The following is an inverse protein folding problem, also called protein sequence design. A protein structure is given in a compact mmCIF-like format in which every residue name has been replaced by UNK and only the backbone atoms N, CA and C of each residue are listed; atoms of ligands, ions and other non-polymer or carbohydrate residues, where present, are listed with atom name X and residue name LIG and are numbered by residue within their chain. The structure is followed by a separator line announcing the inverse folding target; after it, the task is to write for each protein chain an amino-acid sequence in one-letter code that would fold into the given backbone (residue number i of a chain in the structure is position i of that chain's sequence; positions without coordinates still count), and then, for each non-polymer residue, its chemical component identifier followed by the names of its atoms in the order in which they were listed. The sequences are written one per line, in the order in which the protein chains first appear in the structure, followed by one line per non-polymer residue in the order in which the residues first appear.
data_IF_530578872751
#
_entry.id   IF_530578872751
#
_cell.length_a   1.000
_cell.length_b   1.000
_cell.length_c   1.000
_cell.angle_alpha   90.00
_cell.angle_beta   90.00
_cell.angle_gamma   90.00
#
_symmetry.space_group_name_H-M   'P 1'
#
loop_
_entity.id
_entity.type
_entity.pdbx_description
1 polymer ?
#
# COMPACT_ATOMS: atom_id res chain seq x y z
N UNK A 1 2.09 -35.57 1.52
CA UNK A 1 3.28 -35.14 0.93
C UNK A 1 3.47 -33.12 1.61
N UNK A 2 4.38 -33.32 1.67
CA UNK A 2 4.97 -31.58 2.18
C UNK A 2 4.27 -30.80 1.56
N UNK A 3 3.51 -29.86 2.44
CA UNK A 3 2.81 -28.64 1.98
C UNK A 3 3.82 -27.38 1.73
N UNK A 4 4.85 -27.71 2.23
CA UNK A 4 5.60 -26.79 2.11
C UNK A 4 7.72 -26.96 1.79
N UNK A 5 7.76 -26.27 1.17
CA UNK A 5 9.51 -26.55 1.09
C UNK A 5 10.42 -25.46 2.09
N UNK A 6 11.61 -25.97 2.63
CA UNK A 6 12.50 -25.06 3.49
C UNK A 6 13.43 -25.17 3.15
N UNK A 7 13.91 -23.48 3.33
CA UNK A 7 15.15 -22.67 2.44
C UNK A 7 15.69 -22.44 3.84
N UNK A 8 16.91 -22.89 3.58
CA UNK A 8 18.26 -22.17 4.91
C UNK A 8 18.56 -21.38 4.14
N UNK A 9 19.09 -20.09 4.96
CA UNK A 9 19.95 -19.13 4.89
C UNK A 9 21.44 -19.33 4.53
N UNK A 10 22.14 -19.50 3.33
CA UNK A 10 24.03 -20.27 2.99
C UNK A 10 24.50 -19.46 4.75
N UNK A 11 24.44 -17.98 5.28
CA UNK A 11 25.28 -17.85 5.96
C UNK A 11 24.88 -18.54 7.54
N UNK A 12 23.83 -19.44 7.55
CA UNK A 12 23.37 -20.00 8.75
C UNK A 12 23.47 -21.84 8.46
N UNK A 13 23.91 -22.14 7.37
CA UNK A 13 23.92 -23.30 7.13
C UNK A 13 24.38 -24.42 8.14
N UNK A 14 25.02 -24.14 9.44
CA UNK A 14 25.19 -24.90 10.50
C UNK A 14 24.01 -24.91 11.24
N UNK A 15 22.83 -24.24 10.65
CA UNK A 15 21.46 -23.79 11.67
C UNK A 15 20.60 -25.05 10.91
N UNK A 16 21.14 -25.77 9.55
CA UNK A 16 20.47 -26.72 8.78
C UNK A 16 19.45 -27.87 9.42
N UNK A 17 20.25 -28.29 9.99
CA UNK A 17 19.17 -29.95 11.34
C UNK A 17 18.31 -29.23 11.52
N UNK A 18 18.44 -28.20 13.04
CA UNK A 18 17.51 -27.51 13.74
C UNK A 18 16.56 -26.84 12.74
N UNK A 19 16.62 -26.22 11.49
CA UNK A 19 15.81 -25.76 10.56
C UNK A 19 14.80 -26.92 10.09
N UNK A 20 15.57 -27.46 10.07
CA UNK A 20 14.55 -28.96 9.12
C UNK A 20 14.11 -29.88 9.82
N UNK A 21 14.44 -30.07 11.12
CA UNK A 21 13.04 -30.68 12.39
C UNK A 21 12.47 -29.70 12.74
N UNK A 22 12.57 -27.75 13.01
CA UNK A 22 11.39 -27.54 13.40
C UNK A 22 10.37 -27.61 12.01
N UNK A 23 10.52 -27.71 11.09
CA UNK A 23 9.67 -27.27 9.60
C UNK A 23 9.43 -28.80 9.35
N UNK A 24 9.55 -30.20 10.41
CA UNK A 24 9.23 -31.38 9.96
C UNK A 24 8.05 -31.88 10.17
N UNK A 25 6.94 -32.45 9.37
CA UNK A 25 5.26 -32.63 9.45
C UNK A 25 5.44 -34.17 9.78
N UNK A 26 4.60 -34.79 10.59
CA UNK A 26 3.77 -35.54 9.61
C UNK A 26 2.84 -36.09 8.78
N UNK A 27 2.30 -37.19 9.00
CA UNK A 27 1.61 -37.29 7.35
C UNK A 27 -0.21 -36.99 7.58
N UNK A 28 -0.27 -36.32 8.61
CA UNK A 28 -1.38 -35.71 9.86
C UNK A 28 -0.89 -34.36 9.26
N UNK A 29 0.16 -33.33 8.87
CA UNK A 29 0.30 -32.29 9.11
C UNK A 29 0.34 -31.78 10.34
N UNK A 30 0.59 -32.67 10.98
CA UNK A 30 0.90 -32.04 12.79
C UNK A 30 2.70 -32.04 12.66
N UNK A 31 3.20 -30.96 13.24
CA UNK A 31 4.93 -30.78 13.54
C UNK A 31 5.17 -32.17 14.57
N UNK A 32 6.63 -32.68 13.82
CA UNK A 32 6.81 -33.61 14.64
C UNK A 32 7.26 -33.62 15.76
N UNK A 33 8.43 -32.36 15.79
CA UNK A 33 8.98 -31.96 16.80
C UNK A 33 8.46 -30.76 17.71
N UNK A 34 8.66 -30.88 18.76
CA UNK A 34 7.81 -29.78 19.31
C UNK A 34 9.19 -28.68 20.13
N UNK A 35 8.65 -27.32 20.18
CA UNK A 35 9.97 -26.82 20.56
C UNK A 35 10.31 -27.06 21.64
N UNK A 36 9.94 -27.55 22.85
CA UNK A 36 10.69 -27.73 24.15
C UNK A 36 11.57 -29.23 23.89
N UNK A 37 11.09 -29.89 22.75
CA UNK A 37 12.26 -31.51 22.33
C UNK A 37 14.10 -30.46 21.87
N UNK A 38 13.31 -29.22 20.82
CA UNK A 38 14.44 -28.95 19.95
C UNK A 38 15.12 -28.29 21.04
N UNK A 39 14.61 -27.72 22.28
CA UNK A 39 15.24 -26.81 22.89
C UNK A 39 16.29 -28.01 24.09
N UNK A 40 15.94 -29.30 24.30
CA UNK A 40 16.70 -30.08 24.77
C UNK A 40 17.32 -31.02 24.09
N UNK A 41 17.50 -30.71 22.33
CA UNK A 41 18.29 -31.75 21.96
C UNK A 41 19.62 -31.00 21.31
N UNK A 42 19.64 -29.28 21.48
CA UNK A 42 20.53 -28.43 20.85
C UNK A 42 20.78 -27.44 22.02
N UNK A 43 20.57 -28.09 23.30
CA UNK A 43 21.54 -27.45 24.40
C UNK A 43 20.38 -26.03 24.43
N UNK A 44 19.98 -25.39 23.84
CA UNK A 44 19.28 -24.07 23.54
C UNK A 44 17.55 -23.69 24.10
N UNK A 45 17.89 -22.34 25.21
CA UNK A 45 16.16 -22.12 25.98
C UNK A 45 15.42 -22.09 24.56
N UNK A 46 14.56 -23.06 25.18
CA UNK A 46 12.60 -22.94 24.01
C UNK A 46 12.33 -21.66 23.54
N UNK A 47 12.28 -20.41 24.21
CA UNK A 47 12.16 -19.21 23.54
C UNK A 47 13.21 -18.71 22.34
N UNK A 48 14.43 -19.10 22.56
CA UNK A 48 15.23 -18.47 21.27
C UNK A 48 14.93 -19.43 20.03
N UNK A 49 14.61 -21.21 19.75
CA UNK A 49 14.51 -21.88 18.94
C UNK A 49 13.65 -20.90 18.29
N UNK A 50 12.80 -20.54 18.09
CA UNK A 50 12.09 -19.80 17.19
C UNK A 50 12.34 -18.77 16.91
N UNK A 51 13.74 -17.95 17.52
CA UNK A 51 14.30 -16.64 16.89
C UNK A 51 15.27 -16.92 16.48
N UNK A 52 16.36 -18.31 16.29
CA UNK A 52 17.02 -18.63 16.04
C UNK A 52 16.73 -19.23 14.57
N UNK A 53 15.72 -19.84 14.35
CA UNK A 53 14.95 -20.64 13.41
C UNK A 53 14.62 -19.47 12.11
N UNK A 54 13.87 -18.64 12.65
CA UNK A 54 13.21 -17.64 12.21
C UNK A 54 13.71 -16.49 11.09
N UNK A 55 15.18 -16.45 11.67
CA UNK A 55 16.47 -16.03 10.83
C UNK A 55 17.02 -16.78 10.30
N UNK A 56 17.54 -18.11 10.40
CA UNK A 56 18.13 -19.03 9.75
C UNK A 56 17.26 -19.57 8.50
N UNK A 57 15.67 -19.73 8.66
CA UNK A 57 15.37 -20.06 7.62
C UNK A 57 14.07 -19.95 7.45
N UNK A 58 13.07 -20.58 6.41
CA UNK A 58 11.88 -20.03 5.92
C UNK A 58 11.23 -21.16 5.96
N UNK A 59 10.48 -21.75 5.60
CA UNK A 59 9.07 -22.35 4.66
C UNK A 59 8.46 -21.72 3.69
N UNK A 60 8.41 -22.52 2.40
CA UNK A 60 7.60 -22.00 1.48
C UNK A 60 6.35 -22.51 0.72
N UNK A 61 5.22 -21.96 0.81
CA UNK A 61 4.22 -22.74 0.97
C UNK A 61 4.48 -23.37 -0.95
N UNK A 62 4.08 -24.43 -1.31
CA UNK A 62 3.60 -24.96 -2.61
C UNK A 62 2.49 -25.36 -3.00
N UNK A 63 1.45 -25.04 -1.98
CA UNK A 63 -0.35 -24.98 -2.43
C UNK A 63 -0.33 -23.40 -1.97
N UNK A 64 -0.17 -22.67 -1.69
CA UNK A 64 -0.21 -21.44 -1.60
C UNK A 64 0.56 -19.99 -2.32
N UNK A 65 0.22 -19.73 -3.28
CA UNK A 65 0.82 -18.47 -3.82
C UNK A 65 0.33 -17.52 -4.28
N UNK A 66 1.15 -16.18 -4.12
CA UNK A 66 0.44 -14.89 -4.54
C UNK A 66 0.15 -14.79 -5.84
N UNK A 67 -0.97 -14.83 -6.72
CA UNK A 67 -1.76 -14.47 -7.77
C UNK A 67 -0.85 -13.26 -8.68
N UNK A 68 -0.30 -12.50 -8.04
CA UNK A 68 0.80 -11.83 -8.86
C UNK A 68 1.77 -12.10 -9.34
N UNK A 69 2.77 -13.05 -8.75
CA UNK A 69 3.79 -13.34 -9.11
C UNK A 69 4.28 -15.03 -8.95
N UNK A 70 2.96 -15.79 -8.41
CA UNK A 70 3.09 -17.33 -8.33
C UNK A 70 3.84 -17.87 -7.75
N UNK A 71 4.67 -17.21 -7.31
CA UNK A 71 5.61 -17.68 -5.70
C UNK A 71 4.95 -17.99 -4.88
N UNK A 72 4.95 -19.11 -4.02
CA UNK A 72 4.83 -19.43 -2.68
C UNK A 72 4.93 -18.37 -1.30
N UNK A 73 3.96 -18.54 -0.44
CA UNK A 73 3.97 -17.42 0.50
C UNK A 73 5.00 -18.15 1.38
N UNK A 74 5.92 -17.25 1.72
CA UNK A 74 7.04 -17.47 3.26
C UNK A 74 6.39 -17.24 4.42
N UNK A 75 6.71 -18.16 5.39
CA UNK A 75 6.34 -18.39 6.64
C UNK A 75 8.06 -18.33 7.71
N UNK A 76 8.41 -17.58 8.46
CA UNK A 76 9.18 -17.77 9.27
C UNK A 76 9.14 -18.55 10.95
N UNK A 77 7.94 -18.82 11.00
CA UNK A 77 7.45 -19.75 12.09
C UNK A 77 6.18 -20.49 12.12
N UNK A 78 6.12 -21.35 12.86
CA UNK A 78 4.78 -22.20 12.44
C UNK A 78 3.58 -21.22 13.51
N UNK A 79 3.73 -20.82 13.79
CA UNK A 79 2.23 -19.17 14.32
C UNK A 79 2.28 -19.02 12.95
N UNK A 80 3.00 -18.37 12.09
CA UNK A 80 2.56 -17.68 10.67
C UNK A 80 1.99 -18.71 10.19
N UNK A 81 2.36 -19.66 10.13
CA UNK A 81 1.60 -20.88 9.11
C UNK A 81 0.64 -21.38 9.50
N UNK A 82 0.22 -21.66 10.80
CA UNK A 82 -1.32 -21.88 11.40
C UNK A 82 -2.24 -20.55 11.46
N UNK A 83 -1.35 -19.41 11.12
CA UNK A 83 -2.36 -18.30 11.13
C UNK A 83 -2.32 -17.87 9.82
N UNK A 84 -1.99 -18.12 8.78
CA UNK A 84 -1.77 -17.81 7.61
C UNK A 84 -2.63 -18.95 6.68
N UNK A 85 -2.64 -20.18 7.18
CA UNK A 85 -3.76 -21.00 7.11
C UNK A 85 -5.01 -20.68 7.23
N UNK A 86 -5.46 -20.08 7.95
CA UNK A 86 -7.09 -19.65 7.90
C UNK A 86 -6.95 -17.93 7.16
N UNK A 87 -5.75 -17.24 6.71
CA UNK A 87 -6.06 -16.14 6.18
C UNK A 87 -4.54 -15.49 5.37
N UNK A 88 -5.43 -16.09 4.06
CA UNK A 88 -3.67 -15.57 2.91
C UNK A 88 -4.35 -14.68 1.95
N UNK A 89 -3.87 -13.56 2.28
CA UNK A 89 -3.99 -12.37 1.23
C UNK A 89 -3.48 -12.84 -0.35
N UNK A 90 -4.23 -12.36 -1.27
CA UNK A 90 -4.30 -12.88 -2.56
C UNK A 90 -2.78 -12.50 -3.40
N UNK A 91 -2.33 -11.56 -2.87
CA UNK A 91 -0.73 -10.95 -3.14
C UNK A 91 -0.24 -10.87 -2.16
N UNK A 92 1.35 -10.95 -2.65
CA UNK A 92 2.35 -10.96 -1.67
C UNK A 92 3.15 -9.46 -1.25
N UNK A 93 3.54 -9.03 -0.45
CA UNK A 93 4.07 -7.86 -0.26
C UNK A 93 4.84 -7.27 -1.11
N UNK A 94 5.34 -7.98 -2.04
CA UNK A 94 6.55 -7.21 -2.56
C UNK A 94 5.35 -6.79 -3.95
N UNK A 95 4.64 -7.69 -4.58
CA UNK A 95 3.67 -7.21 -5.26
C UNK A 95 3.19 -5.85 -4.81
N UNK A 96 2.58 -6.01 -3.81
CA UNK A 96 1.69 -4.52 -3.32
C UNK A 96 2.50 -3.39 -3.58
N UNK A 97 3.72 -3.64 -2.97
CA UNK A 97 4.44 -2.52 -2.59
C UNK A 97 5.48 -1.97 -4.34
N UNK A 98 5.35 -3.12 -5.39
CA UNK A 98 5.66 -2.59 -6.65
C UNK A 98 4.49 -1.95 -6.88
N UNK A 99 3.39 -2.25 -6.95
CA UNK A 99 2.04 -1.48 -7.65
C UNK A 99 2.28 -0.38 -7.17
N UNK A 100 2.03 -0.03 -5.61
CA UNK A 100 2.12 1.14 -5.04
C UNK A 100 3.48 2.25 -5.74
N UNK A 101 4.51 1.54 -5.66
CA UNK A 101 5.72 2.32 -6.07
C UNK A 101 5.32 2.85 -7.74
N UNK A 102 4.88 1.78 -8.26
CA UNK A 102 4.08 2.66 -9.63
C UNK A 102 3.42 3.42 -9.76
N UNK A 103 2.16 3.38 -9.10
CA UNK A 103 0.92 4.25 -8.67
C UNK A 103 1.76 5.62 -8.60
N UNK A 104 2.45 5.81 -7.16
CA UNK A 104 3.26 6.71 -7.04
C UNK A 104 4.10 7.42 -8.13
N UNK A 105 4.78 6.63 -8.53
CA UNK A 105 5.72 7.29 -9.94
C UNK A 105 5.15 7.92 -10.81
N UNK A 106 3.64 7.02 -10.92
CA UNK A 106 2.58 8.18 -12.64
C UNK A 106 1.85 9.03 -12.27
N UNK A 107 1.66 9.01 -10.49
CA UNK A 107 1.33 10.12 -9.80
C UNK A 107 2.27 11.55 -10.31
N UNK A 108 3.43 11.29 -9.31
CA UNK A 108 4.42 12.55 -9.63
C UNK A 108 4.30 13.03 -10.72
N UNK A 109 4.95 11.94 -12.04
CA UNK A 109 4.91 12.52 -13.19
C UNK A 109 4.05 12.86 -14.13
N UNK A 110 2.34 12.95 -13.63
CA UNK A 110 1.46 13.51 -13.73
C UNK A 110 1.44 14.98 -12.98
N UNK A 111 2.03 15.37 -12.47
CA UNK A 111 1.79 16.25 -11.02
C UNK A 111 3.00 17.42 -12.05
N UNK A 112 3.89 16.49 -12.26
CA UNK A 112 5.48 17.17 -12.69
C UNK A 112 4.96 17.92 -14.20
N UNK A 113 3.69 16.96 -14.75
CA UNK A 113 3.52 17.60 -16.16
C UNK A 113 2.83 18.68 -16.22
N UNK A 114 1.82 18.66 -15.55
CA UNK A 114 0.91 19.79 -14.69
C UNK A 114 1.42 20.64 -14.79
N UNK A 115 2.29 20.91 -13.70
CA UNK A 115 3.20 21.96 -12.92
C UNK A 115 3.79 22.40 -14.26
N UNK A 116 4.27 21.61 -15.35
CA UNK A 116 5.29 22.39 -16.07
C UNK A 116 4.23 23.11 -17.28
N UNK A 117 3.13 22.63 -17.39
CA UNK A 117 2.07 23.02 -18.19
C UNK A 117 1.74 24.91 -17.83
N UNK A 118 1.35 24.58 -16.53
CA UNK A 118 0.92 26.15 -15.94
C UNK A 118 2.35 26.89 -16.10
N UNK A 119 3.18 26.73 -15.60
CA UNK A 119 4.50 27.13 -15.90
C UNK A 119 5.03 27.83 -17.61
N UNK A 120 4.53 26.90 -18.26
CA UNK A 120 4.91 27.29 -19.96
C UNK A 120 3.46 28.38 -20.14
N UNK A 121 2.57 28.33 -20.00
CA UNK A 121 0.85 29.02 -20.07
C UNK A 121 0.76 30.53 -19.18
N UNK A 122 1.71 30.48 -17.87
CA UNK A 122 1.62 31.49 -17.52
C UNK A 122 3.09 31.66 -17.07
N UNK A 123 3.46 33.04 -17.50
CA UNK A 123 5.07 33.55 -17.28
C UNK A 123 5.31 33.95 -15.70
N UNK A 124 5.16 33.25 -14.91
CA UNK A 124 5.68 32.97 -13.91
C UNK A 124 7.06 33.67 -13.88
N UNK A 125 7.10 35.15 -13.07
CA UNK A 125 8.67 35.80 -13.34
C UNK A 125 8.81 35.54 -11.62
N UNK A 126 10.29 34.64 -11.72
CA UNK A 126 10.70 34.36 -10.53
C UNK A 126 11.99 35.30 -10.42
N UNK A 127 11.11 36.88 -10.23
CA UNK A 127 11.91 38.09 -9.69
C UNK A 127 12.08 37.63 -8.37
N UNK A 128 13.26 38.99 -7.53
CA UNK A 128 12.86 38.88 -6.22
C UNK A 128 11.79 39.99 -5.65
N UNK A 129 11.27 40.27 -6.65
CA UNK A 129 9.60 40.98 -6.05
C UNK A 129 8.54 39.94 -6.15
N UNK A 130 8.82 39.06 -5.98
CA UNK A 130 8.02 37.99 -5.31
C UNK A 130 6.88 37.84 -4.27
N UNK A 131 5.79 38.75 -4.53
CA UNK A 131 4.90 39.21 -3.55
C UNK A 131 5.12 37.87 -2.03
N UNK A 132 5.65 37.70 -0.98
CA UNK A 132 5.64 37.16 -0.11
C UNK A 132 4.43 36.88 0.73
N UNK A 133 4.14 35.76 1.28
CA UNK A 133 2.82 35.72 2.38
C UNK A 133 2.72 36.97 3.65
N UNK A 134 4.07 37.59 3.73
CA UNK A 134 4.33 38.45 4.62
C UNK A 134 3.80 39.79 4.26
N UNK A 135 4.07 40.29 2.89
CA UNK A 135 3.89 41.38 2.65
C UNK A 135 2.33 41.72 2.02
N UNK A 136 1.46 40.86 2.38
CA UNK A 136 0.14 41.01 2.10
C UNK A 136 -0.58 41.21 3.35
N UNK A 137 -1.20 42.45 3.39
CA UNK A 137 -2.29 43.24 4.05
C UNK A 137 -3.52 42.53 4.28
N UNK A 138 -3.73 42.44 5.35
CA UNK A 138 -5.35 41.60 5.49
C UNK A 138 -6.53 41.63 4.46
N UNK A 139 -6.81 42.72 3.80
CA UNK A 139 -7.57 43.29 2.81
C UNK A 139 -7.28 42.77 2.03
N UNK A 140 -5.34 42.26 1.13
CA UNK A 140 -5.37 41.71 0.26
C UNK A 140 -5.69 40.14 0.40
N UNK A 141 -5.12 40.02 1.51
CA UNK A 141 -5.21 38.69 1.90
C UNK A 141 -6.45 37.83 1.72
N UNK A 142 -7.27 38.40 2.59
CA UNK A 142 -8.76 38.29 2.18
C UNK A 142 -9.48 38.05 0.28
N UNK A 143 -8.93 39.18 -0.19
CA UNK A 143 -9.28 39.46 -1.67
C UNK A 143 -8.95 38.38 -2.14
N UNK A 144 -7.25 37.31 -2.19
CA UNK A 144 -6.78 36.61 -2.41
C UNK A 144 -7.22 35.02 -1.85
N UNK A 145 -8.19 34.93 -0.98
CA UNK A 145 -8.68 33.54 -0.52
C UNK A 145 -9.81 33.80 -0.94
N UNK A 146 -10.51 35.02 -1.66
CA UNK A 146 -12.27 35.04 -1.92
C UNK A 146 -11.77 34.43 -3.19
N UNK A 147 -10.56 34.88 -4.24
CA UNK A 147 -10.21 34.79 -5.72
C UNK A 147 -9.90 33.14 -5.84
N UNK A 148 -9.61 32.27 -4.89
CA UNK A 148 -9.31 31.28 -4.89
C UNK A 148 -10.15 30.09 -4.58
N UNK A 149 -11.14 30.39 -3.38
CA UNK A 149 -12.34 30.59 -3.15
C UNK A 149 -13.36 29.94 -4.35
N UNK A 150 -13.57 31.31 -5.33
CA UNK A 150 -14.02 30.77 -6.53
C UNK A 150 -13.61 30.19 -7.83
N UNK A 151 -12.37 30.02 -7.52
CA UNK A 151 -11.41 29.03 -8.37
C UNK A 151 -11.97 27.45 -7.95
N UNK A 152 -12.49 27.12 -6.79
CA UNK A 152 -12.35 25.79 -6.89
C UNK A 152 -13.44 25.31 -7.03
N UNK A 153 -14.61 26.35 -6.46
CA UNK A 153 -16.24 26.25 -7.54
C UNK A 153 -16.25 25.97 -8.68
N UNK A 154 -15.11 26.59 -9.29
CA UNK A 154 -15.18 26.74 -11.10
C UNK A 154 -14.85 25.18 -11.45
N UNK A 155 -13.79 24.79 -10.90
CA UNK A 155 -12.89 23.46 -10.88
C UNK A 155 -13.69 22.40 -10.23
N UNK A 156 -14.62 22.53 -9.47
CA UNK A 156 -15.37 20.92 -9.03
C UNK A 156 -16.62 20.86 -10.17
N UNK A 157 -16.75 21.17 -11.24
CA UNK A 157 -16.72 20.65 -12.20
C UNK A 157 -18.59 21.52 -12.81
N UNK A 158 -19.03 22.16 -13.79
CA UNK A 158 -20.26 22.90 -13.76
C UNK A 158 -21.17 21.02 -14.04
N UNK A 159 -21.79 20.69 -13.13
CA UNK A 159 -22.78 19.96 -12.89
C UNK A 159 -24.06 20.52 -14.03
N UNK A 160 -23.91 19.77 -15.13
CA UNK A 160 -24.63 19.52 -16.32
C UNK A 160 -26.29 19.15 -15.38
N UNK A 161 -27.29 19.72 -15.34
CA UNK A 161 -28.61 18.56 -15.22
C UNK A 161 -28.97 17.52 -16.35
N UNK A 162 -28.62 16.52 -16.12
CA UNK A 162 -29.16 15.50 -17.48
C UNK A 162 -30.64 15.79 -17.37
N UNK A 163 -31.53 16.17 -16.87
CA UNK A 163 -32.76 16.58 -16.81
C UNK A 163 -33.23 17.35 -16.39
N UNK A 164 -34.26 18.33 -17.73
CA UNK A 164 -34.82 19.19 -17.30
C UNK A 164 -35.76 18.95 -16.31
N UNK A 165 -35.35 19.73 -15.14
CA UNK A 165 -36.66 19.80 -13.91
C UNK A 165 -37.60 20.82 -14.39
N UNK A 166 -38.72 20.35 -14.65
CA UNK A 166 -40.20 21.17 -14.59
C UNK A 166 -40.58 21.21 -13.29
N UNK A 167 -39.81 22.08 -12.57
CA UNK A 167 -40.29 22.64 -11.34
C UNK A 167 -41.43 23.20 -12.13
N UNK A 168 -42.98 23.38 -11.57
CA UNK A 168 -44.12 24.35 -11.53
C UNK A 168 -43.76 26.01 -10.85
N UNK A 169 -42.72 25.61 -10.18
CA UNK A 169 -42.92 27.03 -9.19
C UNK A 169 -42.10 28.47 -9.85
N UNK A 170 -41.40 28.15 -11.25
CA UNK A 170 -40.61 29.49 -11.62
C UNK A 170 -41.94 30.42 -12.15
N UNK A 171 -41.74 31.56 -11.56
CA UNK A 171 -42.45 32.94 -12.23
C UNK A 171 -42.44 32.69 -13.61
N UNK A 172 -43.39 32.57 -14.35
CA UNK A 172 -43.34 33.17 -16.13
C UNK A 172 -43.42 34.32 -16.11
N UNK A 173 -42.36 34.93 -16.78
CA UNK A 173 -42.64 36.71 -17.15
C UNK A 173 -43.27 36.19 -18.66
N UNK A 174 -44.74 36.47 -18.00
CA UNK A 174 -45.95 37.06 -19.01
C UNK A 174 -45.70 38.26 -19.50
N UNK A 175 -44.79 38.32 -20.33
CA UNK A 175 -44.72 39.76 -21.28
C UNK A 175 -45.55 39.80 -21.96
N UNK A 176 -46.72 40.66 -21.74
CA UNK A 176 -47.83 40.64 -22.55
C UNK A 176 -47.35 42.02 -23.39
N UNK A 177 -47.38 41.68 -24.57
CA UNK A 177 -47.10 42.95 -25.46
C UNK A 177 -48.45 43.73 -25.59
N UNK A 178 -48.05 44.93 -25.66
CA UNK A 178 -49.68 45.94 -26.53
C UNK A 178 -48.33 46.61 -27.13
#
# INVERSE_FOLDING_TARGET
MPEFEVEVDPNHEHLAEICLMYWSTTDDGAFTHTVKHLADLFGEPSHRISKIVSKACFARSLQRCCSGCERGFIYRSRAQWTSGTRYTPGRCESCIQGERRRLAEARERADAELVAAIRRRHQVRDDESSIRAEDLDMPAAFALAALLEDAEEVTEGITTPVVARDDQLSPSLNMTRR
#
